data_IF_122194539785
#
_entry.id   IF_122194539785
#
_cell.length_a   1.000
_cell.length_b   1.000
_cell.length_c   1.000
_cell.angle_alpha   90.00
_cell.angle_beta   90.00
_cell.angle_gamma   90.00
#
_symmetry.space_group_name_H-M   'P 1'
#
loop_
_entity.id
_entity.type
_entity.pdbx_description
1 polymer ?
#
# COMPACT_ATOMS: atom_id res chain seq x y z
N UNK A 1 15.98 7.07 2.67
CA UNK A 1 14.81 7.18 3.72
C UNK A 1 14.39 6.35 4.31
N UNK A 2 14.11 5.85 5.56
CA UNK A 2 13.84 4.83 6.11
C UNK A 2 12.65 4.26 6.70
N UNK A 3 12.07 3.30 5.93
CA UNK A 3 10.93 2.84 6.04
C UNK A 3 9.76 3.38 7.35
N UNK A 4 10.44 3.47 8.80
CA UNK A 4 9.84 4.12 9.85
C UNK A 4 9.55 5.18 9.95
N UNK A 5 10.57 6.39 9.20
CA UNK A 5 9.94 7.67 8.64
C UNK A 5 9.08 7.66 7.87
N UNK A 6 8.92 6.93 6.65
CA UNK A 6 7.58 7.07 6.10
C UNK A 6 6.25 7.04 6.55
N UNK A 7 6.40 5.62 7.71
CA UNK A 7 5.06 5.34 8.13
C UNK A 7 4.34 6.64 9.04
N UNK A 8 5.87 7.30 9.99
CA UNK A 8 5.27 8.68 10.91
C UNK A 8 5.01 9.70 10.10
N UNK A 9 5.25 9.98 9.06
CA UNK A 9 4.83 10.57 8.36
C UNK A 9 3.38 10.42 7.62
N UNK A 10 3.28 9.48 7.21
CA UNK A 10 1.57 8.53 7.14
C UNK A 10 0.69 9.04 8.13
N UNK A 11 1.52 8.55 9.19
CA UNK A 11 0.59 8.28 10.36
C UNK A 11 0.05 9.92 10.95
N UNK A 12 0.62 11.03 10.83
CA UNK A 12 1.12 12.33 10.93
C UNK A 12 0.02 12.71 10.24
N UNK A 13 -0.33 11.99 8.99
CA UNK A 13 -1.47 12.98 7.82
C UNK A 13 -2.79 12.74 8.17
N UNK A 14 -3.52 13.43 7.59
CA UNK A 14 -5.12 13.31 8.30
C UNK A 14 -5.88 12.34 7.67
N UNK A 15 -5.55 12.02 6.59
CA UNK A 15 -6.38 10.78 5.64
C UNK A 15 -5.71 9.51 6.76
N UNK A 16 -4.58 9.50 7.00
CA UNK A 16 -4.17 7.99 7.49
C UNK A 16 -5.37 8.41 9.02
N UNK A 17 -5.02 9.19 10.19
CA UNK A 17 -5.94 9.17 11.15
C UNK A 17 -7.82 9.26 10.75
N UNK A 18 -8.37 9.36 10.00
CA UNK A 18 -9.69 9.31 9.25
C UNK A 18 -9.54 7.75 9.15
N UNK A 19 -8.83 7.15 8.02
CA UNK A 19 -8.82 5.55 7.83
C UNK A 19 -8.79 4.84 9.13
N UNK A 20 -7.76 5.13 9.88
CA UNK A 20 -7.96 4.62 11.48
C UNK A 20 -8.69 4.57 12.47
N UNK A 21 -9.66 5.71 12.86
CA UNK A 21 -10.71 5.80 13.22
C UNK A 21 -12.24 5.10 12.85
N UNK A 22 -12.16 5.32 11.41
CA UNK A 22 -13.29 4.08 10.80
C UNK A 22 -12.74 2.78 10.47
N UNK A 23 -11.47 2.10 10.42
CA UNK A 23 -10.92 1.02 10.80
C UNK A 23 -10.14 0.84 11.41
N UNK A 24 -10.53 0.28 12.76
CA UNK A 24 -9.34 0.12 13.73
C UNK A 24 -8.36 -1.21 14.04
N UNK A 25 -8.75 -1.88 13.04
CA UNK A 25 -8.42 -3.36 13.10
C UNK A 25 -7.23 -3.31 12.42
N UNK A 26 -7.06 -2.24 11.23
CA UNK A 26 -6.50 -2.49 10.28
C UNK A 26 -4.66 -2.48 11.07
N UNK A 27 -3.87 -2.86 9.92
CA UNK A 27 -2.24 -3.09 9.92
C UNK A 27 -1.47 -2.78 9.26
N UNK A 28 -0.17 -2.33 9.56
CA UNK A 28 1.03 -1.79 8.24
C UNK A 28 0.86 -3.73 7.63
N UNK A 29 1.30 -3.52 6.83
CA UNK A 29 1.12 -5.22 6.35
C UNK A 29 2.73 -5.09 5.22
N UNK A 30 2.53 -4.26 4.07
CA UNK A 30 4.01 -4.00 3.17
C UNK A 30 3.84 -2.62 2.65
N UNK A 31 5.04 -2.78 2.70
CA UNK A 31 5.82 -1.65 1.36
C UNK A 31 6.46 -1.73 0.46
N UNK A 32 5.99 -1.31 -0.93
CA UNK A 32 6.59 -1.14 -1.77
C UNK A 32 7.72 0.21 -2.63
N UNK A 33 8.55 0.13 -2.75
CA UNK A 33 9.40 1.25 -3.17
C UNK A 33 10.19 0.97 -4.36
N UNK A 34 9.58 1.76 -5.27
CA UNK A 34 9.68 1.44 -7.09
C UNK A 34 11.07 2.39 -7.05
N UNK A 35 12.06 2.28 -7.82
CA UNK A 35 12.94 3.31 -8.14
C UNK A 35 13.41 3.38 -9.67
N UNK A 36 12.52 4.54 -10.47
CA UNK A 36 13.07 4.55 -11.53
C UNK A 36 14.61 5.45 -12.15
N UNK A 37 15.43 4.32 -12.31
CA UNK A 37 17.04 5.02 -12.75
C UNK A 37 17.04 5.73 -13.98
N UNK A 38 16.18 5.59 -14.91
CA UNK A 38 16.18 6.59 -16.12
C UNK A 38 15.91 7.53 -15.89
N UNK A 39 14.41 7.55 -15.65
CA UNK A 39 13.60 9.09 -15.17
C UNK A 39 14.27 9.42 -13.38
N UNK A 40 15.02 9.06 -12.81
CA UNK A 40 15.23 9.76 -11.59
C UNK A 40 13.94 9.70 -10.31
N UNK A 41 13.04 8.78 -10.42
CA UNK A 41 11.89 8.98 -10.23
C UNK A 41 11.61 7.84 -8.96
N UNK A 42 11.08 8.55 -8.10
CA UNK A 42 10.40 7.34 -7.02
C UNK A 42 9.12 6.99 -6.83
N UNK A 43 8.67 5.85 -6.59
CA UNK A 43 7.33 6.21 -5.87
C UNK A 43 7.26 4.65 -4.79
N UNK A 44 6.63 5.23 -3.79
CA UNK A 44 6.24 4.66 -2.45
C UNK A 44 5.14 4.18 -2.05
N UNK A 45 4.35 3.37 -1.88
CA UNK A 45 3.70 2.50 -1.57
C UNK A 45 3.54 2.23 -0.08
N UNK A 46 2.23 2.68 0.64
CA UNK A 46 2.39 2.01 2.22
C UNK A 46 1.07 0.98 2.02
N UNK A 47 1.09 -0.21 2.27
CA UNK A 47 0.05 -1.04 2.25
C UNK A 47 -0.55 -1.48 3.90
N UNK A 48 -2.00 -0.52 4.30
CA UNK A 48 -2.71 -1.47 5.16
C UNK A 48 -3.59 -2.86 5.25
N UNK A 49 -3.27 -3.78 6.01
CA UNK A 49 -4.30 -4.71 5.79
C UNK A 49 -5.80 -4.42 6.09
N UNK A 50 -7.29 -4.85 5.71
CA UNK A 50 -8.53 -4.42 6.44
C UNK A 50 -8.54 -6.01 6.58
N UNK A 51 -8.51 -6.73 7.88
CA UNK A 51 -9.06 -7.57 7.97
C UNK A 51 -10.56 -8.05 8.12
N UNK A 52 -11.17 -6.85 8.46
CA UNK A 52 -13.04 -7.31 8.71
C UNK A 52 -13.54 -7.23 7.02
N UNK A 53 -12.49 -6.27 5.78
CA UNK A 53 -13.15 -6.45 4.20
C UNK A 53 -12.18 -7.33 3.47
N UNK A 54 -11.49 -8.18 4.30
CA UNK A 54 -10.30 -8.86 3.44
C UNK A 54 -9.72 -8.15 2.14
N UNK A 55 -9.37 -6.82 2.23
CA UNK A 55 -8.81 -6.54 1.33
C UNK A 55 -7.63 -5.42 2.01
N UNK A 56 -6.82 -4.53 0.86
CA UNK A 56 -5.83 -3.71 1.36
C UNK A 56 -5.96 -2.85 0.91
N UNK A 57 -5.89 -1.46 2.04
CA UNK A 57 -5.40 -0.06 1.71
C UNK A 57 -4.13 0.59 1.48
N UNK A 58 -3.99 0.71 -0.42
CA UNK A 58 -2.70 1.31 -0.54
C UNK A 58 -2.86 2.74 -0.09
N UNK A 59 -1.44 3.71 0.41
CA UNK A 59 -1.09 4.68 0.68
C UNK A 59 -0.06 4.99 -0.67
N UNK A 60 -0.85 5.79 -1.38
CA UNK A 60 0.53 5.87 -2.56
C UNK A 60 1.28 7.53 -1.94
N UNK A 61 2.62 7.81 -2.10
CA UNK A 61 3.39 9.18 -1.48
C UNK A 61 3.30 9.84 -2.82
N UNK A 62 2.83 11.05 -2.40
CA UNK A 62 2.68 11.48 -1.57
C UNK A 62 1.46 11.54 -0.45
N UNK A 63 1.28 11.44 0.30
CA UNK A 63 0.42 10.46 1.06
C UNK A 63 -1.01 11.65 1.11
N UNK A 64 -2.08 10.43 0.30
CA UNK A 64 -3.21 11.25 0.60
C UNK A 64 -4.36 10.00 0.80
N UNK A 65 -5.48 9.83 0.59
CA UNK A 65 -6.34 8.93 0.59
C UNK A 65 -6.13 7.54 0.04
N UNK A 66 -6.38 6.67 0.56
CA UNK A 66 -5.85 5.41 0.37
C UNK A 66 -6.39 4.51 -0.71
N UNK A 67 -6.26 3.79 -1.64
CA UNK A 67 -6.92 3.37 -2.72
C UNK A 67 -7.15 1.71 -2.23
N UNK A 68 -8.50 1.71 -2.11
CA UNK A 68 -9.13 0.04 -1.94
C UNK A 68 -8.93 -0.71 -2.69
N UNK A 69 -8.17 -2.09 -2.28
CA UNK A 69 -7.85 -2.73 -3.27
C UNK A 69 -8.11 -4.04 -2.76
N UNK A 70 -9.17 -5.49 -3.70
CA UNK A 70 -8.94 -6.60 -3.46
C UNK A 70 -7.69 -7.61 -3.16
N UNK A 71 -7.88 -8.29 -1.73
CA UNK A 71 -6.49 -9.09 -0.96
C UNK A 71 -6.53 -10.24 -2.31
N UNK A 72 -6.41 -10.07 -3.22
CA UNK A 72 -6.40 -10.96 -4.70
C UNK A 72 -5.15 -10.99 -5.54
N UNK A 73 -4.07 -11.38 -5.42
CA UNK A 73 -2.86 -11.04 -6.32
C UNK A 73 -3.55 -12.25 -7.44
N UNK A 74 -4.28 -11.86 -8.19
CA UNK A 74 -4.47 -12.62 -9.59
C UNK A 74 -2.84 -12.80 -10.27
N UNK A 75 -2.42 -13.75 -10.10
CA UNK A 75 -1.27 -13.83 -10.59
C UNK A 75 -2.15 -14.78 -12.40
N UNK A 76 -2.51 -14.22 -13.54
CA UNK A 76 -3.14 -14.83 -14.27
C UNK A 76 -1.95 -16.24 -14.60
N UNK A 77 -2.52 -17.35 -14.29
CA UNK A 77 -1.61 -18.64 -15.00
C UNK A 77 -1.79 -19.03 -16.24
N UNK A 78 -1.17 -17.28 -17.10
CA UNK A 78 -0.94 -17.91 -18.25
C UNK A 78 0.89 -17.98 -18.54
N UNK A 79 1.05 -19.02 -18.30
CA UNK A 79 2.68 -19.64 -18.71
C UNK A 79 2.78 -21.02 -18.48
N UNK A 80 1.78 -21.61 -18.77
CA UNK A 80 2.01 -23.48 -18.38
C UNK A 80 0.78 -24.10 -19.46
N UNK A 81 0.85 -23.91 -20.68
CA UNK A 81 0.48 -25.07 -21.94
C UNK A 81 0.56 -24.43 -23.10
N UNK A 82 2.31 -25.19 -23.79
CA UNK A 82 3.13 -25.59 -24.53
C UNK A 82 3.46 -26.58 -24.21
N UNK A 83 2.32 -27.93 -24.55
CA UNK A 83 2.89 -29.58 -24.74
C UNK A 83 2.56 -29.51 -26.40
#
# INVERSE_FOLDING_TARGET
MKLKDLIQELEETKYHQFFKEKNPDTFFAAAFLILDLENKTEQIQLDYYLPSENKIAAFTHPFTHPKIHDNIISVSKKAQQNQ
#
